data_IF_133774646158
#
_entry.id   IF_133774646158
#
_cell.length_a   1.000
_cell.length_b   1.000
_cell.length_c   1.000
_cell.angle_alpha   90.00
_cell.angle_beta   90.00
_cell.angle_gamma   90.00
#
_symmetry.space_group_name_H-M   'P 1'
#
loop_
_entity.id
_entity.type
_entity.pdbx_description
1 polymer ?
#
# COMPACT_ATOMS: atom_id res chain seq x y z
N UNK A 1 24.27 -9.66 -45.74
CA UNK A 1 23.69 -10.24 -44.60
C UNK A 1 23.52 -9.37 -43.30
N UNK A 2 22.05 -8.71 -43.48
CA UNK A 2 22.35 -7.23 -42.06
C UNK A 2 21.60 -8.71 -40.67
N UNK A 3 22.82 -8.67 -40.10
CA UNK A 3 22.50 -8.56 -38.51
C UNK A 3 21.12 -8.45 -37.92
N UNK A 4 20.44 -9.40 -37.70
CA UNK A 4 19.07 -8.79 -36.78
C UNK A 4 19.46 -8.16 -35.64
N UNK A 5 19.49 -7.54 -34.95
CA UNK A 5 19.11 -6.80 -34.19
C UNK A 5 18.20 -7.32 -33.40
N UNK A 6 18.90 -8.54 -32.19
CA UNK A 6 18.19 -8.95 -31.14
C UNK A 6 17.61 -8.09 -30.48
N UNK A 7 16.24 -7.44 -30.50
CA UNK A 7 15.28 -6.36 -29.54
C UNK A 7 15.02 -7.51 -28.74
N UNK A 8 15.89 -7.95 -27.80
CA UNK A 8 15.41 -8.65 -26.37
C UNK A 8 15.19 -7.20 -25.74
N UNK A 9 13.66 -7.38 -25.68
CA UNK A 9 12.65 -6.38 -24.63
C UNK A 9 12.84 -6.81 -23.44
N UNK A 10 13.66 -6.33 -22.97
CA UNK A 10 13.28 -6.92 -21.23
C UNK A 10 12.40 -6.38 -20.99
N UNK A 11 11.35 -7.67 -20.06
CA UNK A 11 10.07 -7.44 -19.74
C UNK A 11 10.43 -6.70 -18.38
N UNK A 12 9.85 -5.02 -18.30
CA UNK A 12 9.73 -4.30 -17.58
C UNK A 12 9.28 -4.91 -16.13
N UNK A 13 9.80 -4.66 -15.01
CA UNK A 13 9.41 -5.29 -13.79
C UNK A 13 8.92 -4.35 -12.91
N UNK A 14 7.39 -4.44 -13.06
CA UNK A 14 6.77 -3.55 -12.51
C UNK A 14 6.91 -3.52 -10.18
N UNK A 15 7.07 -2.94 -9.56
CA UNK A 15 6.76 -2.52 -8.28
C UNK A 15 5.60 -2.10 -7.84
N UNK A 16 4.72 -3.00 -7.43
CA UNK A 16 3.02 -2.94 -7.00
C UNK A 16 3.13 -2.65 -5.27
N UNK A 17 2.65 -1.42 -5.08
CA UNK A 17 2.17 -1.41 -3.63
C UNK A 17 0.62 -1.84 -3.66
N UNK A 18 0.39 -2.84 -2.51
CA UNK A 18 -0.98 -3.32 -2.23
C UNK A 18 -1.49 -2.43 -0.35
N UNK A 19 -2.39 -1.67 -0.57
CA UNK A 19 -2.83 -0.76 1.03
C UNK A 19 -4.23 -1.51 0.85
N UNK A 20 -4.29 -2.83 1.16
CA UNK A 20 -6.07 -2.90 1.49
C UNK A 20 -6.49 -2.28 2.62
N UNK A 21 -7.94 -2.34 2.89
CA UNK A 21 -8.77 -1.59 4.62
C UNK A 21 -8.70 -2.91 5.39
N UNK A 22 -8.47 -2.82 6.68
CA UNK A 22 -8.11 -3.54 7.21
C UNK A 22 -9.33 -4.80 7.92
N UNK A 23 -9.75 -5.47 7.29
CA UNK A 23 -11.10 -6.16 6.93
C UNK A 23 -10.51 -7.75 5.89
N UNK A 24 -10.91 -8.65 6.49
CA UNK A 24 -10.51 -9.93 5.82
C UNK A 24 -10.74 -9.89 4.35
N UNK A 25 -12.31 -9.26 4.21
CA UNK A 25 -12.77 -9.82 2.67
C UNK A 25 -12.10 -8.78 1.82
N UNK A 26 -11.30 -7.74 2.70
CA UNK A 26 -10.62 -6.93 1.61
C UNK A 26 -8.91 -7.51 1.29
N UNK A 27 -8.74 -7.69 3.07
CA UNK A 27 -7.11 -7.74 2.69
C UNK A 27 -6.70 -9.52 1.82
N UNK A 28 -8.01 -10.50 1.99
CA UNK A 28 -7.71 -11.59 1.12
C UNK A 28 -7.64 -11.57 -0.35
N UNK A 29 -8.27 -11.13 -0.79
CA UNK A 29 -8.28 -10.40 -2.79
C UNK A 29 -7.38 -9.76 -2.93
N UNK A 30 -7.03 -8.86 -1.88
CA UNK A 30 -5.41 -8.28 -2.63
C UNK A 30 -4.33 -9.44 -2.13
N UNK A 31 -4.33 -10.12 -1.38
CA UNK A 31 -3.43 -10.93 -1.04
C UNK A 31 -3.39 -11.80 -2.48
N UNK A 32 -4.29 -12.01 -2.88
CA UNK A 32 -4.73 -12.94 -4.25
C UNK A 32 -4.01 -12.25 -5.61
N UNK A 33 -4.83 -11.40 -5.62
CA UNK A 33 -3.79 -10.38 -6.31
C UNK A 33 -2.71 -9.92 -6.51
N UNK A 34 -1.94 -9.93 -5.33
CA UNK A 34 -0.01 -9.89 -5.30
C UNK A 34 0.17 -11.07 -5.41
N UNK A 35 -0.61 -12.36 -5.83
CA UNK A 35 0.09 -13.83 -5.77
C UNK A 35 0.15 -13.53 -7.44
N UNK A 36 -1.18 -12.80 -7.97
CA UNK A 36 -1.11 -13.44 -9.46
C UNK A 36 -0.28 -12.20 -10.37
N UNK A 37 -0.11 -11.01 -9.54
CA UNK A 37 1.15 -9.85 -10.56
C UNK A 37 2.27 -11.03 -9.88
N UNK A 38 2.84 -11.12 -8.34
CA UNK A 38 3.80 -11.89 -8.23
C UNK A 38 4.27 -12.91 -9.74
N UNK A 39 3.67 -13.94 -10.12
CA UNK A 39 3.39 -14.81 -11.10
C UNK A 39 3.34 -14.13 -12.63
N UNK A 40 3.32 -13.14 -12.60
CA UNK A 40 3.94 -12.43 -14.22
C UNK A 40 4.67 -12.14 -14.23
N UNK A 41 6.12 -11.75 -12.97
CA UNK A 41 7.59 -11.40 -13.38
C UNK A 41 7.46 -10.13 -12.16
N UNK A 42 6.31 -9.59 -11.60
CA UNK A 42 6.53 -8.51 -10.95
C UNK A 42 7.01 -8.71 -9.12
N UNK A 43 6.96 -7.27 -8.72
CA UNK A 43 7.27 -7.36 -7.36
C UNK A 43 5.78 -6.49 -6.47
N UNK A 44 6.05 -7.19 -5.31
CA UNK A 44 4.51 -6.62 -4.64
C UNK A 44 5.04 -6.26 -2.98
N UNK A 45 4.76 -5.27 -2.73
CA UNK A 45 4.87 -4.56 -1.32
C UNK A 45 3.58 -4.73 -0.94
N UNK A 46 3.58 -5.71 0.25
CA UNK A 46 1.94 -5.72 1.26
C UNK A 46 1.87 -5.34 2.43
N UNK A 47 1.36 -3.72 2.26
CA UNK A 47 1.19 -3.33 3.71
C UNK A 47 0.03 -3.24 4.35
N UNK A 48 0.03 -3.80 5.66
CA UNK A 48 -0.65 -4.13 6.45
C UNK A 48 0.02 -4.26 7.83
N UNK A 49 -0.87 -4.29 9.12
CA UNK A 49 -0.64 -4.40 10.63
C UNK A 49 0.13 -5.86 11.10
N UNK A 50 1.41 -5.18 11.95
CA UNK A 50 1.68 -6.95 12.07
C UNK A 50 1.02 -8.08 12.27
N UNK A 51 0.04 -7.84 13.38
CA UNK A 51 -0.87 -9.01 13.75
C UNK A 51 -1.80 -9.86 12.10
N UNK A 52 -2.08 -8.61 11.71
CA UNK A 52 -3.16 -8.80 10.52
C UNK A 52 -1.87 -9.75 9.52
N UNK A 53 -0.64 -9.65 9.14
CA UNK A 53 0.04 -10.26 8.51
C UNK A 53 0.67 -11.47 9.16
N UNK A 54 0.55 -11.71 10.07
CA UNK A 54 0.86 -12.60 10.89
C UNK A 54 -0.39 -13.58 10.67
N UNK A 55 -1.75 -13.37 11.06
CA UNK A 55 -3.01 -14.32 10.23
C UNK A 55 -3.06 -13.85 8.70
N UNK A 56 -1.90 -13.72 7.75
CA UNK A 56 -2.10 -13.87 6.33
C UNK A 56 -0.81 -14.65 5.97
N UNK A 57 0.15 -14.73 6.29
CA UNK A 57 1.47 -15.74 6.34
C UNK A 57 0.81 -17.01 5.80
N UNK A 58 -0.13 -17.81 6.58
CA UNK A 58 0.03 -19.16 6.08
C UNK A 58 -0.44 -19.50 4.90
N UNK A 59 -1.03 -18.34 3.87
CA UNK A 59 -1.75 -18.68 2.87
C UNK A 59 -0.58 -18.19 1.91
N UNK A 60 0.20 -17.84 1.99
CA UNK A 60 1.45 -17.46 0.97
C UNK A 60 1.97 -19.30 0.65
N UNK A 61 2.32 -18.97 -0.91
CA UNK A 61 2.82 -20.22 -1.18
C UNK A 61 4.54 -19.88 -0.98
N UNK A 62 5.26 -20.86 -0.83
CA UNK A 62 7.01 -20.50 -0.35
C UNK A 62 7.61 -19.84 -1.62
N UNK A 63 6.96 -20.77 -2.72
CA UNK A 63 7.74 -20.52 -4.43
C UNK A 63 7.51 -18.83 -4.52
N UNK A 64 6.18 -17.99 -3.92
CA UNK A 64 6.56 -16.88 -4.29
C UNK A 64 6.99 -15.82 -3.05
N UNK A 65 7.46 -16.33 -2.19
CA UNK A 65 8.03 -15.38 -0.92
C UNK A 65 9.16 -14.30 -1.55
N UNK A 66 9.59 -14.36 -2.29
CA UNK A 66 11.01 -13.82 -2.83
C UNK A 66 10.21 -12.07 -3.82
N UNK A 67 8.76 -12.07 -4.11
CA UNK A 67 8.52 -11.74 -5.02
C UNK A 67 7.59 -10.80 -4.48
N UNK A 68 7.00 -11.12 -2.53
CA UNK A 68 5.82 -10.33 -2.43
C UNK A 68 6.62 -10.32 -0.85
N UNK A 69 6.97 -8.98 -0.43
CA UNK A 69 7.05 -8.14 0.33
C UNK A 69 6.09 -7.76 1.43
N UNK A 70 6.07 -8.43 2.83
CA UNK A 70 5.20 -7.88 3.56
C UNK A 70 5.81 -6.60 4.35
N UNK A 71 4.96 -5.53 4.47
CA UNK A 71 5.73 -3.74 5.27
C UNK A 71 4.54 -3.80 6.55
N UNK A 72 5.01 -4.51 7.33
CA UNK A 72 4.58 -4.35 8.69
C UNK A 72 4.11 -3.09 9.48
N UNK A 73 3.49 -2.31 9.37
CA UNK A 73 3.05 -0.94 10.23
C UNK A 73 2.36 -1.11 11.07
N UNK A 74 2.78 -0.33 12.29
CA UNK A 74 1.76 -0.72 13.74
C UNK A 74 0.15 0.07 13.46
N UNK A 75 -0.52 -0.37 13.73
CA UNK A 75 -1.57 0.53 13.97
C UNK A 75 -1.33 1.23 15.03
N UNK A 76 -1.95 2.64 15.34
CA UNK A 76 -1.67 3.83 16.44
C UNK A 76 -2.62 3.13 17.30
N UNK A 77 -2.60 3.20 18.49
CA UNK A 77 -3.35 3.28 19.39
C UNK A 77 -4.36 4.24 19.57
N UNK A 78 -6.06 3.78 19.91
CA UNK A 78 -6.98 4.52 20.02
C UNK A 78 -7.64 4.31 21.33
N UNK A 79 -8.02 5.16 22.17
CA UNK A 79 -8.39 5.15 23.51
C UNK A 79 -10.44 4.04 23.72
N UNK A 80 -10.69 4.23 22.13
CA UNK A 80 -12.07 3.92 22.18
C UNK A 80 -12.03 2.49 21.73
N UNK A 81 -10.77 1.55 21.22
CA UNK A 81 -10.86 0.21 20.76
C UNK A 81 -9.90 -0.42 21.58
N UNK A 82 -10.69 -1.93 21.53
CA UNK A 82 -9.63 -2.90 22.85
C UNK A 82 -8.00 -2.70 22.29
N UNK A 83 -7.38 -3.32 23.01
CA UNK A 83 -5.90 -3.53 23.03
C UNK A 83 -5.48 -5.01 21.91
N UNK A 84 -4.69 -4.73 21.29
CA UNK A 84 -4.23 -4.92 20.05
C UNK A 84 -5.52 -5.56 19.09
N UNK A 85 -6.28 -4.78 18.69
CA UNK A 85 -7.58 -4.98 17.94
C UNK A 85 -6.68 -4.39 16.26
N UNK A 86 -6.45 -5.17 15.13
CA UNK A 86 -5.99 -4.83 14.25
C UNK A 86 -6.98 -4.67 12.96
N UNK A 87 -7.97 -5.39 13.29
CA UNK A 87 -8.95 -5.68 12.02
C UNK A 87 -10.63 -5.59 12.23
N UNK A 88 -11.15 -5.34 11.57
CA UNK A 88 -12.86 -5.40 12.23
C UNK A 88 -13.16 -6.50 12.49
N UNK A 89 -12.75 -7.43 12.53
CA UNK A 89 -13.16 -8.83 13.20
C UNK A 89 -12.51 -8.84 14.61
N UNK A 90 -11.89 -7.92 15.27
CA UNK A 90 -11.47 -8.04 16.60
C UNK A 90 -12.17 -6.69 17.02
N UNK A 91 -13.16 -6.23 16.71
CA UNK A 91 -14.37 -4.70 17.13
C UNK A 91 -15.66 -5.10 16.70
N UNK A 92 -16.74 -4.31 18.17
CA UNK A 92 -18.13 -4.53 17.77
C UNK A 92 -18.20 -3.60 15.90
N UNK A 93 -19.04 -3.70 15.18
CA UNK A 93 -19.64 -2.53 14.29
C UNK A 93 -19.54 -1.41 14.52
N UNK A 94 -19.79 -0.92 16.00
CA UNK A 94 -20.31 0.38 15.87
C UNK A 94 -18.55 0.88 16.17
N UNK A 95 -17.11 0.06 16.59
CA UNK A 95 -16.08 0.65 17.07
C UNK A 95 -15.32 0.94 15.59
N UNK A 96 -15.89 0.33 14.49
CA UNK A 96 -15.19 0.38 12.72
C UNK A 96 -14.92 1.88 13.15
N UNK A 97 -15.47 3.05 13.32
CA UNK A 97 -15.44 4.28 12.65
C UNK A 97 -14.33 4.40 13.20
N UNK A 98 -13.59 3.80 14.89
CA UNK A 98 -12.11 4.16 15.49
C UNK A 98 -11.37 3.74 14.80
N UNK A 99 -11.72 2.31 14.22
CA UNK A 99 -10.23 1.65 13.28
C UNK A 99 -10.30 2.41 12.34
N UNK A 100 -10.92 3.13 11.34
CA UNK A 100 -10.66 3.60 10.30
C UNK A 100 -9.87 4.83 10.69
N UNK A 101 -10.02 5.70 12.00
CA UNK A 101 -9.36 6.89 12.26
C UNK A 101 -7.93 6.29 12.86
N UNK A 102 -8.04 4.92 13.46
CA UNK A 102 -6.73 4.60 14.00
C UNK A 102 -5.92 4.38 12.47
N UNK A 103 -6.10 4.06 11.25
CA UNK A 103 -5.69 3.46 10.12
C UNK A 103 -5.19 4.93 9.33
N UNK A 104 -6.41 5.77 9.86
CA UNK A 104 -5.97 7.37 9.17
C UNK A 104 -4.48 7.63 9.91
N UNK A 105 -4.01 7.32 10.95
CA UNK A 105 -2.53 7.57 11.71
C UNK A 105 -1.74 6.80 11.21
N UNK A 106 -1.76 5.97 10.38
CA UNK A 106 -0.67 5.40 9.68
C UNK A 106 -0.32 6.12 8.82
N UNK A 107 -0.69 7.07 8.42
CA UNK A 107 -0.25 8.17 7.04
C UNK A 107 1.06 8.37 6.95
N UNK A 108 1.45 8.87 8.20
CA UNK A 108 3.46 9.51 7.74
C UNK A 108 4.30 7.95 7.92
N UNK A 109 3.89 7.14 8.27
CA UNK A 109 5.30 5.77 8.05
C UNK A 109 4.73 5.21 6.86
N UNK A 110 3.74 5.05 5.75
CA UNK A 110 3.03 4.30 4.96
C UNK A 110 3.53 6.08 3.83
N UNK A 111 3.52 7.10 3.92
CA UNK A 111 4.10 8.05 3.06
C UNK A 111 5.84 8.07 2.69
N UNK A 112 6.24 7.66 4.02
CA UNK A 112 7.63 7.63 3.93
C UNK A 112 8.23 6.21 3.68
N UNK A 113 7.69 5.15 3.38
CA UNK A 113 7.75 3.94 3.04
C UNK A 113 7.39 4.07 1.31
N UNK A 114 6.25 4.70 1.09
CA UNK A 114 5.92 5.01 -0.76
C UNK A 114 7.35 5.83 -1.58
N UNK A 115 7.62 7.40 -0.59
CA UNK A 115 8.86 7.76 -0.80
C UNK A 115 10.30 7.40 -1.00
N UNK A 116 10.39 5.94 -0.20
CA UNK A 116 11.56 5.50 -0.06
C UNK A 116 11.69 4.05 -1.23
N UNK A 117 10.17 3.09 -1.28
CA UNK A 117 10.21 2.36 -2.27
C UNK A 117 9.79 2.80 -3.67
N UNK A 118 9.49 4.02 -3.85
CA UNK A 118 9.18 4.82 -5.24
C UNK A 118 8.37 3.74 -5.97
N UNK A 119 7.34 2.89 -5.73
CA UNK A 119 6.50 2.25 -6.66
C UNK A 119 6.17 2.54 -7.76
N UNK A 120 5.66 1.81 -8.88
CA UNK A 120 5.34 1.98 -10.53
C UNK A 120 3.47 2.46 -9.41
N UNK A 121 3.24 1.31 -8.98
CA UNK A 121 1.52 1.75 -9.20
C UNK A 121 1.36 1.57 -7.33
N UNK A 122 0.36 1.79 -7.28
CA UNK A 122 -0.34 1.86 -5.76
C UNK A 122 -1.87 1.36 -5.65
N UNK A 123 -2.30 0.46 -5.56
CA UNK A 123 -3.41 -0.40 -5.22
C UNK A 123 -3.65 0.29 -4.36
N UNK A 124 -4.52 0.92 -4.01
CA UNK A 124 -5.56 1.21 -2.49
C UNK A 124 -6.54 1.12 -2.41
N UNK A 125 -7.10 0.83 -1.40
CA UNK A 125 -8.92 0.30 -1.14
C UNK A 125 -9.49 1.65 -1.00
N UNK A 126 -10.62 2.19 -1.28
CA UNK A 126 -11.89 2.59 -0.97
C UNK A 126 -12.45 3.55 0.37
N UNK A 127 -11.72 2.81 1.38
CA UNK A 127 -11.92 2.83 2.58
C UNK A 127 -10.99 4.09 3.02
N UNK A 128 -9.74 3.92 3.07
CA UNK A 128 -8.50 4.96 3.26
C UNK A 128 -8.37 5.95 2.35
N UNK A 129 -9.21 6.41 1.68
CA UNK A 129 -9.66 7.92 0.99
C UNK A 129 -8.93 9.02 1.40
N UNK A 130 -8.89 9.11 2.55
CA UNK A 130 -8.26 10.69 3.31
C UNK A 130 -6.87 10.11 2.99
N UNK A 131 -6.31 9.20 2.68
CA UNK A 131 -4.44 9.08 2.32
C UNK A 131 -3.90 9.88 1.45
N UNK A 132 -4.26 10.21 0.93
CA UNK A 132 -4.12 10.48 -0.54
C UNK A 132 -4.21 11.69 -1.33
N UNK A 133 -5.44 12.42 -0.72
CA UNK A 133 -5.72 13.54 -1.08
C UNK A 133 -4.99 14.93 -0.81
N UNK A 134 -4.18 14.03 0.65
CA UNK A 134 -2.87 15.37 1.36
C UNK A 134 -2.23 15.15 -0.11
N UNK A 135 -1.63 14.15 -0.35
CA UNK A 135 -0.18 13.81 -1.28
C UNK A 135 -0.56 14.58 -2.34
N UNK A 136 -1.04 14.73 -3.33
CA UNK A 136 -2.02 15.39 -4.54
C UNK A 136 -1.59 16.42 -4.24
N UNK A 137 -2.27 17.06 -3.26
CA UNK A 137 -1.97 18.43 -3.00
C UNK A 137 -1.18 19.44 -2.52
N UNK A 138 0.25 18.56 -2.14
CA UNK A 138 1.41 18.74 -2.31
C UNK A 138 2.42 19.18 -3.34
N UNK A 139 1.97 18.37 -4.14
CA UNK A 139 2.27 18.45 -5.18
C UNK A 139 2.31 20.10 -6.55
N UNK A 140 0.63 20.15 -5.88
CA UNK A 140 0.11 21.27 -6.46
C UNK A 140 0.58 22.53 -5.90
N UNK A 141 0.70 22.29 -4.55
CA UNK A 141 1.47 23.92 -4.30
C UNK A 141 2.91 24.02 -4.69
N UNK A 142 3.66 23.43 -4.94
CA UNK A 142 5.05 23.33 -5.85
C UNK A 142 5.51 24.18 -6.72
N UNK A 143 4.21 23.63 -7.84
CA UNK A 143 4.47 24.47 -9.36
C UNK A 143 3.36 25.63 -9.41
N UNK A 144 2.62 26.46 -8.59
CA UNK A 144 2.01 27.55 -8.31
C UNK A 144 2.87 28.74 -7.74
N UNK A 145 3.98 28.40 -7.21
CA UNK A 145 5.07 29.52 -6.49
C UNK A 145 6.02 30.15 -7.63
N UNK A 146 5.99 29.35 -9.05
CA UNK A 146 6.67 30.00 -10.14
C UNK A 146 5.71 30.49 -11.39
N UNK A 147 5.01 31.15 -11.19
CA UNK A 147 4.03 32.04 -11.86
C UNK A 147 3.66 33.09 -11.52
N UNK A 148 4.37 33.93 -10.78
CA UNK A 148 4.76 35.51 -10.25
C UNK A 148 5.17 36.22 -11.59
N UNK A 149 4.63 36.66 -12.01
CA UNK A 149 5.62 37.57 -13.02
C UNK A 149 6.37 38.90 -12.42
N UNK A 150 7.59 39.21 -12.66
CA UNK A 150 8.35 40.17 -12.17
C UNK A 150 7.59 41.22 -11.96
N UNK A 151 7.31 42.11 -10.65
CA UNK A 151 6.90 42.90 -10.37
C UNK A 151 7.76 44.26 -11.35
N UNK A 152 7.29 45.39 -12.29
CA UNK A 152 7.61 46.85 -12.53
C UNK A 152 8.11 47.48 -11.41
#
# INVERSE_FOLDING_TARGET
>A
MTSSKDCNGAKLRLHVVMFPWLAFGHMIPHLELSKLIAQKGHTVSFISTPRNIDRLLPRLPENLSSAISFVKIPLPSNNKLPEDCEATTDVPFHLVPYLKIAMDGMRIPVTEFLESSKPDWILQDFVPIGFLQSLAASDAKRDSSALLPPRL
#
